data_IF_624611670314
#
_entry.id   IF_624611670314
#
_cell.length_a   1.000
_cell.length_b   1.000
_cell.length_c   1.000
_cell.angle_alpha   90.00
_cell.angle_beta   90.00
_cell.angle_gamma   90.00
#
_symmetry.space_group_name_H-M   'P 1'
#
loop_
_entity.id
_entity.type
_entity.pdbx_description
1 polymer ?
#
# COMPACT_ATOMS: atom_id res chain seq x y z
N UNK A 1 -14.20 12.09 4.56
CA UNK A 1 -13.89 11.13 3.41
C UNK A 1 -14.15 9.40 3.82
N UNK A 2 -15.12 9.11 3.30
CA UNK A 2 -15.42 7.64 3.07
C UNK A 2 -14.33 6.90 3.62
N UNK A 3 -14.54 6.24 4.85
CA UNK A 3 -13.66 5.33 5.74
C UNK A 3 -13.60 4.07 4.82
N UNK A 4 -13.19 4.12 3.60
CA UNK A 4 -12.93 2.74 2.71
C UNK A 4 -11.63 1.98 3.46
N UNK A 5 -12.12 0.83 3.76
CA UNK A 5 -11.25 0.13 4.47
C UNK A 5 -9.81 -0.35 3.13
N UNK A 6 -10.25 -0.60 2.32
CA UNK A 6 -9.42 -1.44 1.08
C UNK A 6 -9.23 -0.74 0.19
N UNK A 7 -8.27 -0.04 -0.32
CA UNK A 7 -7.86 0.86 -1.83
C UNK A 7 -7.26 -0.08 -2.65
N UNK A 8 -6.84 0.46 -3.90
CA UNK A 8 -6.19 0.08 -5.22
C UNK A 8 -4.95 0.82 -5.01
N UNK A 9 -4.05 0.08 -6.11
CA UNK A 9 -2.27 0.10 -5.95
C UNK A 9 -2.64 2.16 -6.63
N UNK A 10 -3.72 2.15 -7.30
CA UNK A 10 -3.83 3.74 -8.11
C UNK A 10 -4.28 4.82 -6.80
N UNK A 11 -5.02 4.28 -5.90
CA UNK A 11 -5.26 4.93 -5.44
C UNK A 11 -4.56 5.22 -4.04
N UNK A 12 -3.69 4.02 -3.50
CA UNK A 12 -2.42 4.60 -2.38
C UNK A 12 -1.26 5.27 -3.20
N UNK A 13 -1.06 5.25 -4.34
CA UNK A 13 -0.60 6.06 -5.01
C UNK A 13 -1.16 7.99 -4.87
N UNK A 14 -1.95 7.60 -4.85
CA UNK A 14 -2.68 9.46 -4.87
C UNK A 14 -2.73 10.07 -3.50
N UNK A 15 -3.46 8.96 -2.52
CA UNK A 15 -2.85 9.36 -0.96
C UNK A 15 -1.40 9.21 -0.46
N UNK A 16 -0.64 8.56 -1.14
CA UNK A 16 1.08 8.60 -0.61
C UNK A 16 1.41 9.63 -2.26
N UNK A 17 1.62 10.79 -2.57
CA UNK A 17 1.79 11.28 -3.93
C UNK A 17 3.36 11.60 -3.99
N UNK A 18 4.02 11.11 -3.40
CA UNK A 18 5.34 10.66 -3.30
C UNK A 18 5.90 9.40 -4.24
N UNK A 19 4.76 8.46 -3.74
CA UNK A 19 5.36 6.71 -4.35
C UNK A 19 4.82 6.96 -5.63
N UNK A 20 5.79 6.45 -6.19
CA UNK A 20 5.63 6.34 -7.43
C UNK A 20 5.05 5.12 -7.84
N UNK A 21 4.63 5.01 -9.06
CA UNK A 21 3.91 3.32 -9.20
C UNK A 21 4.69 2.25 -9.05
N UNK A 22 5.72 2.42 -9.84
CA UNK A 22 6.63 1.10 -10.02
C UNK A 22 7.12 0.78 -8.00
N UNK A 23 7.38 2.09 -7.46
CA UNK A 23 7.40 1.72 -6.10
C UNK A 23 6.85 1.28 -5.27
N UNK A 24 5.14 1.69 -5.71
CA UNK A 24 3.88 1.32 -5.20
C UNK A 24 3.81 0.00 -5.71
N UNK A 25 4.74 -0.34 -6.80
CA UNK A 25 3.81 -2.13 -7.26
C UNK A 25 5.74 -3.13 -6.19
N UNK A 26 6.42 -2.42 -5.83
CA UNK A 26 7.52 -2.92 -5.23
C UNK A 26 7.16 -3.28 -3.70
N UNK A 27 6.47 -2.36 -3.14
CA UNK A 27 6.34 -2.17 -1.94
C UNK A 27 4.78 -3.07 -1.81
N UNK A 28 3.76 -3.31 -2.70
CA UNK A 28 2.57 -3.83 -2.80
C UNK A 28 3.06 -5.77 -2.78
N UNK A 29 4.27 -5.83 -3.33
CA UNK A 29 4.70 -7.13 -3.54
C UNK A 29 5.13 -7.69 -1.78
N UNK A 30 5.66 -7.06 -1.27
CA UNK A 30 6.57 -7.49 -0.16
C UNK A 30 5.48 -8.34 0.71
N UNK A 31 5.73 -9.57 1.25
CA UNK A 31 4.73 -10.30 2.09
C UNK A 31 4.05 -10.17 2.98
N UNK A 32 4.64 -9.41 3.73
CA UNK A 32 4.37 -8.60 5.13
C UNK A 32 3.57 -7.00 4.81
N UNK A 33 3.47 -6.70 3.52
CA UNK A 33 2.89 -5.30 3.21
C UNK A 33 1.04 -5.55 3.70
N UNK A 34 0.32 -4.87 4.29
CA UNK A 34 -1.13 -5.00 4.80
C UNK A 34 -1.48 -4.84 3.36
N UNK A 35 -1.71 -5.68 2.67
CA UNK A 35 -2.92 -6.16 1.44
C UNK A 35 -3.37 -7.34 1.91
N UNK A 36 -4.73 -7.62 0.73
CA UNK A 36 -5.14 -8.36 0.18
C UNK A 36 -5.49 -9.22 -0.81
N UNK A 37 -5.68 -10.18 -1.41
CA UNK A 37 -5.89 -10.77 -2.68
C UNK A 37 -7.14 -10.99 -2.70
N UNK A 38 -7.82 -10.20 -3.50
CA UNK A 38 -9.32 -10.47 -3.77
C UNK A 38 -9.27 -11.04 -5.13
N UNK A 39 -9.50 -12.57 -5.74
CA UNK A 39 -8.88 -13.17 -7.13
C UNK A 39 -7.83 -12.75 -7.83
N UNK A 40 -7.70 -12.14 -9.12
CA UNK A 40 -6.51 -11.37 -8.99
C UNK A 40 -5.94 -9.86 -8.98
N UNK A 41 -6.87 -9.69 -8.28
CA UNK A 41 -6.60 -8.09 -7.86
C UNK A 41 -6.11 -8.16 -6.09
N UNK A 42 -5.16 -7.26 -6.36
CA UNK A 42 -4.36 -6.57 -4.99
C UNK A 42 -5.71 -4.96 -4.54
N UNK A 43 -5.66 -5.55 -2.96
CA UNK A 43 -6.34 -4.32 -2.01
C UNK A 43 -5.21 -4.29 -0.97
N UNK A 44 -5.75 -3.25 -0.65
CA UNK A 44 -4.25 -2.44 0.35
C UNK A 44 -4.96 -1.91 1.31
N UNK A 45 -5.06 -2.39 2.53
CA UNK A 45 -5.38 -2.30 3.71
C UNK A 45 -5.20 -1.02 4.56
N UNK A 46 -5.79 0.47 4.20
CA UNK A 46 -5.50 1.68 4.37
C UNK A 46 -5.34 2.05 6.17
N UNK A 47 -5.76 1.02 6.63
CA UNK A 47 -5.50 1.44 8.32
C UNK A 47 -4.15 1.13 8.77
N UNK A 48 -3.52 -0.07 8.17
CA UNK A 48 -2.07 -0.78 8.36
C UNK A 48 -1.14 0.02 7.94
N UNK A 49 -1.26 0.27 6.73
CA UNK A 49 -0.65 1.65 5.51
C UNK A 49 0.66 1.99 6.83
N UNK A 50 0.26 2.98 7.61
CA UNK A 50 1.10 3.82 8.21
C UNK A 50 1.76 3.28 8.83
N UNK A 51 1.72 2.06 10.00
CA UNK A 51 1.88 1.62 10.61
C UNK A 51 3.28 0.81 10.25
N UNK A 52 2.88 0.14 8.78
CA UNK A 52 3.70 -0.70 8.44
C UNK A 52 4.84 0.39 7.35
N UNK A 53 4.51 1.62 7.01
CA UNK A 53 5.58 2.67 6.55
C UNK A 53 7.05 2.95 7.74
N UNK A 54 5.97 3.31 9.45
CA UNK A 54 6.69 3.40 10.53
C UNK A 54 8.11 2.56 10.97
N UNK A 55 7.15 0.87 10.48
CA UNK A 55 7.83 0.01 10.56
C UNK A 55 9.30 0.14 10.09
N UNK A 56 9.06 0.27 9.11
CA UNK A 56 10.11 -0.17 7.17
C UNK A 56 10.56 1.53 7.12
N UNK A 57 10.79 2.50 8.46
CA UNK A 57 11.19 3.49 7.89
C UNK A 57 12.91 3.28 7.74
N UNK A 58 13.16 3.99 6.49
CA UNK A 58 14.72 3.66 6.49
C UNK A 58 15.30 2.34 5.25
N UNK A 59 14.31 1.56 5.18
CA UNK A 59 14.44 0.46 3.99
C UNK A 59 14.39 0.87 2.61
N UNK A 60 15.22 0.24 1.98
CA UNK A 60 15.07 0.86 -0.09
C UNK A 60 14.31 0.02 -0.53
N UNK A 61 13.08 0.42 -1.21
CA UNK A 61 12.62 -0.37 -2.16
C UNK A 61 11.98 -0.79 -3.83
#
# INVERSE_FOLDING_TARGET
>A
MDSKLLISIDEFCEIYADIGMDAARKIVKRPDFPKIKVGNRVKIIIKEVNNWLVEHTGEEF
#
